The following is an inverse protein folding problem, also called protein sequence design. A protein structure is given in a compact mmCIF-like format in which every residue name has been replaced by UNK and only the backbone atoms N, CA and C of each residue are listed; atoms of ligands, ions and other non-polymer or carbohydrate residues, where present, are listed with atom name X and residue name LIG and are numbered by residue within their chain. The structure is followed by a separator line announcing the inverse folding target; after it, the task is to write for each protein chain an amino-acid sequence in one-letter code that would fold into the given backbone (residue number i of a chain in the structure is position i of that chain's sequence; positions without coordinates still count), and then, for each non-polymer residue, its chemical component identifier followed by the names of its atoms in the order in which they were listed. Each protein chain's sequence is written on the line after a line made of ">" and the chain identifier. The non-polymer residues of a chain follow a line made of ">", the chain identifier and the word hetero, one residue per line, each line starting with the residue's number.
data_IF_607335713821
#
_entry.id   IF_607335713821
#
_cell.length_a   1.000
_cell.length_b   1.000
_cell.length_c   1.000
_cell.angle_alpha   90.00
_cell.angle_beta   90.00
_cell.angle_gamma   90.00
#
_symmetry.space_group_name_H-M   'P 1'
#
loop_
_entity.id
_entity.type
_entity.pdbx_description
1 polymer ?
#
# COMPACT_ATOMS: atom_id res chain seq x y z
N UNK A 1 -17.45 4.69 9.76
CA UNK A 1 -16.17 4.66 10.44
C UNK A 1 -15.51 3.50 9.66
N UNK A 2 -14.18 3.70 9.24
CA UNK A 2 -13.74 2.27 8.78
C UNK A 2 -12.42 2.64 9.83
N UNK A 3 -12.33 1.61 10.58
CA UNK A 3 -10.95 1.30 11.73
C UNK A 3 -10.23 0.05 11.06
N UNK A 4 -8.52 0.35 11.59
CA UNK A 4 -7.98 -0.83 10.56
C UNK A 4 -6.96 -1.21 12.35
N UNK A 5 -6.30 -2.70 12.68
CA UNK A 5 -6.44 -2.48 13.80
C UNK A 5 -5.07 -2.89 13.83
N UNK A 6 -4.47 -2.99 12.40
CA UNK A 6 -2.72 -3.01 12.25
C UNK A 6 -2.13 -2.31 12.06
N UNK A 7 -0.55 -2.14 11.52
CA UNK A 7 0.04 -1.52 11.31
C UNK A 7 -0.25 -1.07 9.71
N UNK A 8 -0.12 0.60 9.45
CA UNK A 8 -0.68 1.19 8.04
C UNK A 8 -0.34 0.36 6.96
N UNK A 9 1.05 0.04 7.08
CA UNK A 9 1.64 -0.22 5.49
C UNK A 9 1.56 -2.01 5.84
N UNK A 10 0.72 -2.49 6.75
CA UNK A 10 0.24 -4.30 7.01
C UNK A 10 -1.27 -4.17 7.90
N UNK A 11 -2.35 -3.84 6.50
CA UNK A 11 -3.23 -4.07 7.19
C UNK A 11 -3.94 -5.20 7.11
N UNK A 12 -4.02 -5.78 8.50
CA UNK A 12 -5.07 -7.22 8.85
C UNK A 12 -6.41 -6.83 9.30
N UNK A 13 -7.24 -7.26 9.93
CA UNK A 13 -8.54 -6.75 10.41
C UNK A 13 -8.83 -5.75 10.48
N UNK A 14 -10.19 -5.53 10.03
CA UNK A 14 -10.93 -3.78 9.80
C UNK A 14 -12.42 -4.37 10.29
N UNK A 15 -12.79 -2.99 11.05
CA UNK A 15 -14.03 -2.68 11.53
C UNK A 15 -14.56 -1.04 10.30
N UNK A 16 -16.03 -1.71 9.75
CA UNK A 16 -16.97 -0.72 9.29
C UNK A 16 -18.08 -0.62 10.20
N UNK A 17 -18.12 0.73 11.14
CA UNK A 17 -19.20 0.63 11.12
C UNK A 17 -20.04 1.60 10.28
N UNK A 18 -21.39 1.64 10.30
CA UNK A 18 -22.35 2.76 9.77
C UNK A 18 -22.28 4.04 10.87
N UNK A 19 -22.38 5.29 9.42
CA UNK A 19 -21.99 6.85 10.08
C UNK A 19 -23.73 6.89 11.30
N UNK A 20 -24.64 6.45 11.13
CA UNK A 20 -25.73 6.43 11.67
C UNK A 20 -25.91 5.83 13.13
N UNK A 21 -24.49 5.11 13.27
CA UNK A 21 -24.95 4.11 14.66
C UNK A 21 -25.58 2.43 14.03
N UNK A 22 -25.73 1.69 14.97
CA UNK A 22 -26.41 0.60 15.04
C UNK A 22 -25.90 -0.65 14.48
N UNK A 23 -25.32 -0.53 13.03
CA UNK A 23 -24.68 -1.65 12.86
C UNK A 23 -22.87 -1.73 12.16
N UNK A 24 -22.49 -2.46 12.88
CA UNK A 24 -20.74 -2.30 12.42
C UNK A 24 -20.62 -4.30 12.04
N UNK A 25 -19.75 -3.97 10.84
CA UNK A 25 -18.76 -5.44 10.66
C UNK A 25 -17.72 -5.20 10.44
N UNK A 26 -17.18 -6.89 10.83
CA UNK A 26 -16.06 -7.19 11.13
C UNK A 26 -15.43 -8.00 10.16
N UNK A 27 -14.21 -7.44 9.86
CA UNK A 27 -12.87 -8.52 8.91
C UNK A 27 -12.03 -8.72 9.48
N UNK A 28 -12.06 -10.11 9.48
CA UNK A 28 -11.03 -10.77 10.11
C UNK A 28 -9.87 -11.55 9.19
N UNK A 29 -8.74 -11.29 9.03
CA UNK A 29 -8.03 -11.58 8.20
C UNK A 29 -6.76 -12.72 9.21
N UNK A 30 -6.99 -13.73 8.63
CA UNK A 30 -6.10 -14.59 9.30
C UNK A 30 -4.54 -14.67 9.16
N UNK A 31 -4.36 -14.39 7.48
CA UNK A 31 -3.11 -14.71 6.88
C UNK A 31 -2.24 -12.74 6.69
N UNK A 32 -1.70 -12.16 8.02
CA UNK A 32 -1.40 -11.06 8.12
C UNK A 32 0.27 -11.07 7.55
N UNK A 33 0.61 -9.29 7.34
CA UNK A 33 1.81 -8.93 7.19
C UNK A 33 2.60 -9.63 6.11
N UNK A 34 3.80 -10.41 6.93
CA UNK A 34 4.85 -10.78 5.23
C UNK A 34 3.77 -12.06 4.58
N UNK A 35 2.88 -12.78 5.27
CA UNK A 35 2.20 -13.76 4.57
C UNK A 35 1.33 -12.90 2.97
N UNK A 36 0.48 -11.59 3.74
CA UNK A 36 -0.10 -10.80 2.82
C UNK A 36 0.53 -10.50 1.57
N UNK A 37 1.83 -10.70 1.17
CA UNK A 37 2.95 -10.27 0.38
C UNK A 37 2.38 -11.42 -1.44
N UNK A 38 1.55 -12.45 -0.57
CA UNK A 38 1.09 -13.32 -1.71
C UNK A 38 0.19 -12.71 -2.84
N UNK A 39 -0.24 -11.72 -2.12
CA UNK A 39 -1.33 -10.58 -2.97
C UNK A 39 -0.81 -9.75 -4.08
N UNK A 40 1.00 -9.27 -3.57
CA UNK A 40 1.10 -8.80 -4.43
C UNK A 40 2.07 -9.85 -5.76
N UNK A 41 2.11 -10.90 -5.80
CA UNK A 41 2.57 -11.52 -6.67
C UNK A 41 1.62 -12.15 -7.39
N UNK A 42 0.29 -12.53 -6.35
CA UNK A 42 -0.71 -12.53 -7.68
C UNK A 42 -1.05 -12.03 -8.72
N UNK A 43 -1.28 -10.79 -7.99
CA UNK A 43 -1.13 -9.41 -8.79
C UNK A 43 -0.18 -9.49 -10.00
N UNK A 44 1.01 -9.72 -9.70
CA UNK A 44 1.94 -9.53 -10.79
C UNK A 44 1.65 -10.53 -12.24
N UNK A 45 1.60 -12.16 -11.43
CA UNK A 45 1.26 -12.83 -11.97
C UNK A 45 0.04 -12.69 -12.90
N UNK A 46 -0.83 -12.31 -12.67
CA UNK A 46 -2.38 -11.54 -13.41
C UNK A 46 -2.02 -10.43 -14.63
N UNK A 47 -1.20 -9.48 -14.06
CA UNK A 47 -0.52 -8.40 -14.87
C UNK A 47 0.08 -9.13 -16.04
N UNK A 48 1.23 -9.85 -15.99
CA UNK A 48 1.93 -10.88 -17.37
C UNK A 48 0.91 -11.79 -17.76
N UNK A 49 -0.31 -12.41 -16.93
CA UNK A 49 -1.04 -13.00 -18.03
C UNK A 49 -1.74 -12.58 -19.01
N UNK A 50 -2.06 -10.85 -18.79
CA UNK A 50 -2.68 -9.71 -19.08
C UNK A 50 -2.24 -8.93 -20.24
N UNK A 51 -0.88 -9.61 -20.49
CA UNK A 51 0.18 -9.04 -20.99
C UNK A 51 0.70 -7.37 -21.10
N UNK A 52 -0.08 -7.20 -19.76
CA UNK A 52 0.39 -5.65 -19.08
C UNK A 52 2.06 -5.31 -18.82
N UNK A 53 2.50 -4.28 -19.27
CA UNK A 53 3.65 -3.70 -18.93
C UNK A 53 3.88 -2.88 -17.43
N UNK A 54 2.40 -2.49 -17.10
CA UNK A 54 2.69 -1.95 -15.85
C UNK A 54 1.26 -2.11 -14.99
N UNK A 55 1.38 -2.06 -13.87
CA UNK A 55 -0.01 -2.55 -12.90
C UNK A 55 -0.87 -1.04 -13.20
N UNK A 56 -2.14 -1.93 -13.22
CA UNK A 56 -3.24 -0.77 -13.24
C UNK A 56 -3.30 -0.06 -11.64
N UNK A 57 -3.35 -1.18 -10.84
CA UNK A 57 -3.59 -0.70 -9.02
C UNK A 57 -2.22 0.10 -8.90
N UNK A 58 -1.19 0.01 -9.12
CA UNK A 58 0.37 0.70 -8.78
C UNK A 58 1.23 0.93 -10.20
N UNK A 59 0.88 2.15 -11.03
CA UNK A 59 1.62 2.39 -12.64
C UNK A 59 2.78 3.39 -11.85
N UNK A 60 3.98 2.84 -12.58
CA UNK A 60 5.27 3.54 -12.67
C UNK A 60 5.11 4.82 -12.41
N UNK A 61 4.31 5.38 -12.96
CA UNK A 61 4.11 7.50 -12.88
C UNK A 61 3.75 6.98 -11.35
N UNK A 62 3.21 6.43 -10.42
CA UNK A 62 2.44 6.75 -9.42
C UNK A 62 3.37 6.48 -8.19
N UNK A 63 4.46 5.57 -8.67
CA UNK A 63 5.62 5.56 -7.97
C UNK A 63 7.05 6.12 -8.01
N UNK A 64 7.16 6.75 -9.27
CA UNK A 64 8.11 8.00 -9.81
C UNK A 64 7.41 9.27 -8.70
N UNK A 65 5.64 9.30 -8.79
CA UNK A 65 5.47 10.86 -7.50
C UNK A 65 5.99 10.59 -6.37
N UNK A 66 5.81 9.17 -6.39
CA UNK A 66 6.29 9.13 -4.73
C UNK A 66 7.49 9.07 -4.20
N UNK A 67 8.71 8.16 -4.98
CA UNK A 67 10.22 8.86 -4.69
C UNK A 67 10.33 10.55 -4.71
N UNK A 68 9.77 11.10 -6.11
CA UNK A 68 9.84 12.49 -6.00
C UNK A 68 9.59 13.10 -4.87
N UNK A 69 8.66 12.94 -3.89
CA UNK A 69 7.94 13.40 -2.77
C UNK A 69 9.11 13.19 -1.69
N UNK A 70 9.51 11.82 -1.55
CA UNK A 70 10.73 10.94 -0.84
C UNK A 70 12.09 12.36 -1.10
N UNK A 71 12.41 12.64 -2.08
CA UNK A 71 13.46 12.80 -2.42
C UNK A 71 13.32 14.94 -2.14
N UNK A 72 12.40 15.54 -2.40
CA UNK A 72 11.83 16.88 -1.61
C UNK A 72 12.13 16.63 -0.48
N UNK A 73 11.54 15.72 0.53
CA UNK A 73 11.46 15.42 1.10
C UNK A 73 13.14 16.03 2.17
N UNK A 74 13.85 14.76 2.03
CA UNK A 74 15.43 14.70 2.11
C UNK A 74 15.28 15.94 1.75
N UNK A 75 15.44 16.59 0.34
CA UNK A 75 16.38 18.22 0.14
C UNK A 75 16.08 18.86 1.38
N UNK A 76 14.79 19.14 1.75
CA UNK A 76 14.19 20.00 2.85
C UNK A 76 15.22 20.02 4.47
N UNK A 77 15.41 18.70 4.21
CA UNK A 77 15.91 18.22 5.45
C UNK A 77 17.88 18.24 5.61
N UNK A 78 18.01 18.44 4.25
CA UNK A 78 19.90 18.71 4.07
C UNK A 78 20.68 16.84 4.19
N UNK A 79 19.39 16.05 3.63
CA UNK A 79 19.84 14.65 3.89
C UNK A 79 20.32 14.45 2.59
N UNK A 80 21.50 14.43 1.93
CA UNK A 80 22.06 14.01 0.69
C UNK A 80 22.59 12.32 0.89
N UNK A 81 22.39 11.66 -0.21
CA UNK A 81 23.60 10.07 -0.47
C UNK A 81 24.78 10.60 -1.22
N UNK A 82 25.48 9.61 -1.12
CA UNK A 82 26.54 9.15 -1.48
C UNK A 82 27.15 9.35 -3.18
N UNK A 83 25.44 9.35 -3.62
CA UNK A 83 25.68 9.19 -5.52
C UNK A 83 25.36 9.87 -5.78
N UNK A 84 24.82 11.29 -4.98
CA UNK A 84 24.28 12.70 -5.18
C UNK A 84 25.57 13.63 -5.11
N UNK A 85 26.65 13.23 -4.81
CA UNK A 85 27.11 14.12 -4.24
C UNK A 85 28.56 14.44 -5.29
#
# INVERSE_FOLDING_TARGET
>A
TLTLDGQFYAPGNFTLAASQGGQMLRWEEPRNRYDQLFYQAEHFAWCVGQGLTDSPIRPLARVLENLSVMDEVRRQIGVVFNEER
#
